data_IF_481336206750
#
_entry.id   IF_481336206750
#
_cell.length_a   1.000
_cell.length_b   1.000
_cell.length_c   1.000
_cell.angle_alpha   90.00
_cell.angle_beta   90.00
_cell.angle_gamma   90.00
#
_symmetry.space_group_name_H-M   'P 1'
#
loop_
_entity.id
_entity.type
_entity.pdbx_description
1 polymer ?
#
# COMPACT_ATOMS: atom_id res chain seq x y z
N UNK A 1 12.73 13.32 11.71
CA UNK A 1 12.87 11.97 10.74
C UNK A 1 14.12 11.43 11.57
N UNK A 2 13.93 10.33 12.76
CA UNK A 2 15.09 9.72 12.86
C UNK A 2 16.15 8.63 11.81
N UNK A 3 17.19 8.32 12.18
CA UNK A 3 18.17 7.77 11.44
C UNK A 3 17.38 6.51 10.59
N UNK A 4 17.09 5.84 11.67
CA UNK A 4 16.20 4.04 11.01
C UNK A 4 14.71 4.70 9.80
N UNK A 5 14.53 5.80 9.89
CA UNK A 5 13.21 6.59 9.21
C UNK A 5 14.17 6.82 7.80
N UNK A 6 15.36 7.26 7.89
CA UNK A 6 15.36 8.00 7.18
C UNK A 6 16.20 6.33 5.76
N UNK A 7 16.98 5.58 6.52
CA UNK A 7 17.31 4.67 6.34
C UNK A 7 16.20 3.74 5.32
N UNK A 8 14.47 3.66 5.95
CA UNK A 8 14.04 3.15 5.06
C UNK A 8 13.21 4.26 4.25
N UNK A 9 13.26 5.61 4.60
CA UNK A 9 13.08 6.33 3.22
C UNK A 9 13.87 5.98 1.75
N UNK A 10 15.20 6.07 2.11
CA UNK A 10 16.19 5.97 1.30
C UNK A 10 16.17 4.60 0.30
N UNK A 11 15.87 3.76 1.07
CA UNK A 11 15.71 2.45 0.34
C UNK A 11 14.33 1.87 -0.18
N UNK A 12 13.13 2.63 0.47
CA UNK A 12 11.93 2.43 -0.20
C UNK A 12 11.31 3.55 -1.07
N UNK A 13 11.17 4.61 -0.39
CA UNK A 13 10.75 6.02 -0.63
C UNK A 13 11.15 6.80 -1.74
N UNK A 14 12.86 6.79 -1.44
CA UNK A 14 13.12 7.64 -2.47
C UNK A 14 12.81 7.43 -4.12
N UNK A 15 13.30 6.46 -4.20
CA UNK A 15 12.70 5.64 -5.88
C UNK A 15 11.28 6.10 -6.69
N UNK A 16 10.25 7.47 -5.94
CA UNK A 16 9.53 7.21 -6.43
C UNK A 16 9.13 8.93 -6.70
N UNK A 17 10.43 9.64 -6.52
CA UNK A 17 10.62 10.95 -6.58
C UNK A 17 11.31 11.10 -8.21
N UNK A 18 11.17 12.23 -8.94
CA UNK A 18 11.88 12.50 -10.19
C UNK A 18 13.23 11.93 -9.81
N UNK A 19 13.82 11.72 -10.75
CA UNK A 19 15.49 11.31 -11.10
C UNK A 19 16.48 12.41 -10.42
N UNK A 20 16.08 13.78 -10.73
CA UNK A 20 16.98 14.77 -10.63
C UNK A 20 16.65 15.21 -8.87
N UNK A 21 15.10 15.33 -8.49
CA UNK A 21 15.29 15.20 -6.96
C UNK A 21 16.01 13.82 -6.18
N UNK A 22 15.63 12.83 -6.57
CA UNK A 22 16.67 11.49 -6.17
C UNK A 22 17.89 11.71 -5.74
N UNK A 23 18.60 12.61 -7.04
CA UNK A 23 20.38 12.83 -7.23
C UNK A 23 20.40 13.88 -5.88
N UNK A 24 19.55 14.83 -6.02
CA UNK A 24 19.41 15.93 -5.25
C UNK A 24 19.55 15.55 -3.68
N UNK A 25 18.36 14.06 -3.15
CA UNK A 25 18.53 13.98 -2.02
C UNK A 25 19.99 12.57 -1.92
N UNK A 26 20.33 11.99 -2.84
CA UNK A 26 21.27 11.04 -2.71
C UNK A 26 22.74 11.48 -2.07
N UNK A 27 22.89 12.77 -2.94
CA UNK A 27 24.20 13.75 -2.78
C UNK A 27 24.05 14.19 -1.08
N UNK A 28 22.96 14.52 -0.37
CA UNK A 28 22.54 15.04 1.14
C UNK A 28 22.73 13.88 1.98
N UNK A 29 22.37 12.85 1.64
CA UNK A 29 22.54 11.19 2.36
C UNK A 29 23.84 11.04 2.68
N UNK A 30 24.64 10.87 1.42
CA UNK A 30 26.00 10.69 1.27
C UNK A 30 26.81 11.78 2.21
N UNK A 31 26.71 13.00 1.90
CA UNK A 31 27.35 14.39 3.17
C UNK A 31 26.63 13.88 4.38
N UNK A 32 25.70 13.24 4.95
CA UNK A 32 25.44 13.10 6.25
C UNK A 32 25.79 11.72 6.52
N UNK A 33 26.69 10.83 5.81
CA UNK A 33 27.55 9.39 5.78
C UNK A 33 26.13 8.15 5.60
N UNK A 34 25.29 8.82 5.54
CA UNK A 34 24.14 7.51 4.31
C UNK A 34 24.68 6.68 3.09
N UNK A 35 25.69 6.33 3.57
CA UNK A 35 26.02 4.91 2.62
C UNK A 35 24.85 4.16 2.42
N UNK A 36 25.14 3.30 1.20
CA UNK A 36 24.56 2.02 1.19
C UNK A 36 24.25 1.02 2.54
N UNK A 37 25.85 0.62 2.65
CA UNK A 37 26.31 -0.07 3.70
C UNK A 37 25.15 0.19 5.30
N UNK A 38 25.75 1.54 5.48
CA UNK A 38 24.79 2.23 6.77
C UNK A 38 23.29 1.98 6.75
N UNK A 39 22.82 2.57 5.38
CA UNK A 39 21.38 2.16 5.20
C UNK A 39 20.90 0.91 5.13
N UNK A 40 22.01 -0.35 4.86
CA UNK A 40 21.44 -1.33 5.04
C UNK A 40 21.43 -2.07 6.37
N UNK A 41 22.42 -1.48 7.32
CA UNK A 41 22.62 -2.25 8.40
C UNK A 41 21.60 -1.33 9.56
N UNK A 42 21.71 -0.28 9.22
CA UNK A 42 20.15 0.16 10.16
C UNK A 42 18.68 -0.55 9.56
N UNK A 43 18.40 -0.94 8.78
CA UNK A 43 17.23 -1.62 8.20
C UNK A 43 17.38 -3.06 9.05
N UNK A 44 18.50 -3.53 8.85
CA UNK A 44 19.06 -5.08 9.55
C UNK A 44 18.96 -4.96 10.88
N UNK A 45 19.09 -3.90 11.44
CA UNK A 45 19.37 -3.65 13.16
C UNK A 45 17.39 -3.61 13.75
N UNK A 46 16.90 -2.84 12.65
CA UNK A 46 15.58 -1.87 12.68
C UNK A 46 15.13 -2.75 14.14
N UNK A 47 15.42 -1.70 15.21
CA UNK A 47 14.99 -1.60 16.54
C UNK A 47 13.41 -2.09 16.41
N UNK A 48 12.82 -2.94 16.80
CA UNK A 48 11.31 -2.98 17.15
C UNK A 48 11.06 -1.91 18.07
N UNK A 49 10.48 -1.16 17.29
CA UNK A 49 9.94 0.29 18.72
C UNK A 49 8.77 -0.29 19.70
N UNK A 50 9.34 -0.39 20.47
CA UNK A 50 8.14 -0.90 21.51
C UNK A 50 6.74 -0.86 21.33
N UNK A 51 5.47 -1.14 21.53
CA UNK A 51 4.60 -1.13 20.88
C UNK A 51 4.23 -0.37 21.70
N UNK A 52 4.06 0.93 21.51
CA UNK A 52 2.79 1.84 22.15
C UNK A 52 1.74 1.54 21.86
N UNK A 53 0.80 1.10 22.62
CA UNK A 53 -0.30 0.87 22.89
C UNK A 53 -1.15 1.58 22.65
N UNK A 54 -2.09 1.18 21.00
CA UNK A 54 -3.03 2.07 20.67
C UNK A 54 -2.57 3.26 19.67
N UNK A 55 -1.51 3.25 18.85
CA UNK A 55 -1.15 3.75 17.78
C UNK A 55 -0.93 2.85 16.48
N UNK A 56 -1.27 2.87 15.54
CA UNK A 56 -1.30 2.03 13.97
C UNK A 56 0.23 2.48 13.42
N UNK A 57 1.34 1.24 13.39
CA UNK A 57 2.52 1.91 12.66
C UNK A 57 2.26 0.58 11.53
N UNK A 58 3.55 1.56 10.61
CA UNK A 58 3.75 0.49 9.13
C UNK A 58 4.48 -1.01 9.82
N UNK A 59 4.20 -1.81 9.26
CA UNK A 59 4.50 -3.39 9.65
C UNK A 59 6.26 -3.23 9.04
N UNK A 60 6.61 -2.57 7.86
CA UNK A 60 8.09 -2.41 7.40
C UNK A 60 9.12 -1.73 8.22
N UNK A 61 8.81 -0.28 8.30
CA UNK A 61 9.61 0.40 9.08
C UNK A 61 9.42 0.71 10.87
N UNK A 62 8.45 0.26 11.00
CA UNK A 62 7.55 0.48 12.52
C UNK A 62 7.39 2.23 12.77
N UNK A 63 7.38 2.70 11.89
CA UNK A 63 6.78 4.61 11.90
C UNK A 63 5.32 4.42 12.02
N UNK A 64 4.91 5.82 12.93
CA UNK A 64 3.56 5.74 13.15
C UNK A 64 2.92 6.99 11.94
N UNK A 65 3.78 7.21 11.22
CA UNK A 65 3.89 8.11 10.14
C UNK A 65 2.66 7.68 9.08
N UNK A 66 1.66 7.33 9.15
CA UNK A 66 0.84 6.74 8.55
C UNK A 66 -0.60 7.94 7.81
N UNK A 67 -0.58 8.22 6.02
CA UNK A 67 -1.72 8.71 5.63
C UNK A 67 -2.72 8.14 5.38
N UNK A 68 -3.71 8.57 5.67
CA UNK A 68 -4.79 7.89 4.50
C UNK A 68 -5.89 8.75 4.16
N UNK A 69 -5.87 8.27 3.10
CA UNK A 69 -6.50 9.00 1.92
C UNK A 69 -7.98 8.54 1.20
N UNK A 70 -8.96 9.66 0.81
CA UNK A 70 -10.12 9.04 0.31
C UNK A 70 -9.50 8.82 -1.17
N UNK A 71 -9.95 7.67 -1.82
CA UNK A 71 -9.81 7.53 -3.78
C UNK A 71 -11.22 6.99 -4.11
N UNK A 72 -11.23 8.02 -5.35
CA UNK A 72 -12.45 7.52 -6.23
C UNK A 72 -12.26 5.89 -6.45
N UNK A 73 -13.49 5.40 -6.85
CA UNK A 73 -13.06 3.88 -7.36
C UNK A 73 -13.76 4.53 -8.85
N UNK A 74 -12.78 4.22 -9.46
CA UNK A 74 -12.87 4.57 -11.76
C UNK A 74 -13.00 2.72 -11.95
N UNK A 75 -13.51 2.13 -11.46
CA UNK A 75 -13.19 0.58 -12.22
C UNK A 75 -14.93 0.80 -12.98
N UNK A 76 -14.84 1.33 -14.29
CA UNK A 76 -15.78 1.58 -15.50
C UNK A 76 -15.48 0.03 -16.00
N UNK A 77 -14.75 -0.69 -16.36
CA UNK A 77 -14.52 -1.15 -17.10
C UNK A 77 -14.94 -2.91 -16.61
N UNK A 78 -16.09 -3.30 -16.52
CA UNK A 78 -17.04 -4.52 -16.72
C UNK A 78 -18.34 -4.77 -16.96
N UNK A 79 -18.87 -3.91 -17.66
CA UNK A 79 -20.14 -4.18 -18.41
C UNK A 79 -20.63 -3.24 -19.86
N UNK A 80 -19.84 -4.09 -20.93
CA UNK A 80 -19.90 -3.60 -21.78
C UNK A 80 -20.62 -5.16 -22.22
N UNK A 81 -21.68 -5.17 -22.55
CA UNK A 81 -22.79 -6.17 -23.10
C UNK A 81 -24.12 -6.30 -22.41
N UNK A 82 -24.48 -5.73 -23.95
CA UNK A 82 -26.84 -5.22 -24.22
C UNK A 82 -27.21 -4.61 -22.70
N UNK A 83 -26.84 -2.84 -23.39
CA UNK A 83 -28.05 -2.29 -23.22
C UNK A 83 -27.41 -0.89 -23.63
N UNK A 84 -26.96 -0.82 -25.03
CA UNK A 84 -26.67 1.24 -25.49
C UNK A 84 -27.98 1.86 -25.48
N UNK A 85 -28.61 1.67 -24.41
CA UNK A 85 -29.81 3.04 -24.32
C UNK A 85 -30.30 3.54 -22.79
N UNK A 86 -28.76 4.22 -22.51
CA UNK A 86 -29.17 4.84 -20.80
C UNK A 86 -27.76 5.78 -21.03
N UNK A 87 -27.47 6.01 -21.99
CA UNK A 87 -25.90 6.92 -22.03
C UNK A 87 -26.33 8.33 -21.55
N UNK A 88 -28.06 9.20 -21.83
CA UNK A 88 -28.11 10.00 -22.30
C UNK A 88 -29.37 10.87 -20.88
N UNK A 89 -29.38 9.87 -20.19
CA UNK A 89 -30.73 10.73 -19.26
C UNK A 89 -29.82 10.05 -17.72
N UNK A 90 -28.67 10.51 -17.12
CA UNK A 90 -28.46 10.50 -15.74
C UNK A 90 -27.43 11.46 -15.23
N UNK A 91 -27.68 12.32 -15.87
CA UNK A 91 -26.29 13.43 -15.55
C UNK A 91 -26.53 14.24 -13.90
N UNK A 92 -27.42 13.39 -13.21
CA UNK A 92 -27.34 14.27 -11.68
C UNK A 92 -26.91 13.32 -10.42
N UNK A 93 -26.59 12.07 -10.55
CA UNK A 93 -26.17 11.27 -9.56
C UNK A 93 -25.27 10.19 -9.73
N UNK A 94 -23.92 10.56 -9.81
CA UNK A 94 -22.64 9.97 -10.08
C UNK A 94 -22.20 9.43 -8.31
N UNK A 95 -23.28 8.46 -8.25
CA UNK A 95 -23.15 8.04 -6.50
C UNK A 95 -21.34 7.68 -6.42
N UNK A 96 -20.29 8.08 -6.35
CA UNK A 96 -18.91 7.91 -6.01
C UNK A 96 -18.95 7.10 -5.37
N UNK A 97 -18.49 5.94 -5.33
CA UNK A 97 -18.06 4.91 -4.30
C UNK A 97 -16.56 5.65 -3.91
N UNK A 98 -16.23 5.89 -2.45
CA UNK A 98 -14.97 6.06 -2.22
C UNK A 98 -14.66 4.78 -1.46
N UNK A 99 -13.18 4.58 -1.50
CA UNK A 99 -12.19 3.62 -0.54
C UNK A 99 -11.27 4.14 0.47
N UNK A 100 -11.05 3.70 1.35
CA UNK A 100 -9.95 4.11 2.17
C UNK A 100 -8.71 3.86 1.57
N UNK A 101 -7.43 4.55 1.51
CA UNK A 101 -6.22 4.32 1.09
C UNK A 101 -5.27 4.43 2.42
N UNK A 102 -4.47 3.36 2.72
CA UNK A 102 -3.55 3.79 3.81
C UNK A 102 -2.45 3.37 3.48
N UNK A 103 -1.48 4.46 3.66
CA UNK A 103 0.19 3.92 3.36
C UNK A 103 1.34 4.60 3.78
N UNK A 104 2.38 4.03 4.31
CA UNK A 104 3.41 4.65 5.00
C UNK A 104 3.68 6.02 4.39
N UNK A 105 3.96 6.90 5.74
CA UNK A 105 4.64 8.10 4.42
C UNK A 105 6.47 8.13 4.55
N UNK A 106 6.85 7.18 5.42
CA UNK A 106 8.35 7.23 5.46
C UNK A 106 8.85 6.07 3.90
N UNK A 107 8.44 4.52 4.00
CA UNK A 107 8.67 3.82 3.33
C UNK A 107 7.79 3.45 2.14
N UNK A 108 6.49 4.42 1.57
CA UNK A 108 5.60 3.61 0.89
C UNK A 108 4.70 2.76 1.13
N UNK A 109 4.49 1.94 2.08
CA UNK A 109 4.21 0.48 2.36
C UNK A 109 2.66 0.69 2.56
N UNK A 110 2.56 0.12 1.66
CA UNK A 110 0.69 0.12 1.64
C UNK A 110 0.15 -0.71 2.39
N UNK A 111 -0.33 -0.13 3.57
CA UNK A 111 -1.27 -0.67 4.86
C UNK A 111 -2.58 -1.22 4.51
N UNK A 112 -3.79 -0.38 4.01
CA UNK A 112 -4.46 -0.59 2.98
C UNK A 112 -4.60 -0.40 1.92
N UNK A 113 -4.88 -0.97 0.45
CA UNK A 113 -4.49 -1.02 -0.70
C UNK A 113 -5.63 -0.95 -1.20
N UNK A 114 -6.70 -0.14 -1.45
CA UNK A 114 -7.84 0.33 -2.08
C UNK A 114 -8.26 -0.74 -3.96
N UNK A 115 -7.28 -0.76 -4.21
CA UNK A 115 -7.05 -1.90 -5.28
C UNK A 115 -6.88 -3.12 -4.82
N UNK A 116 -6.61 -3.86 -4.26
CA UNK A 116 -6.76 -5.11 -3.45
C UNK A 116 -7.91 -5.42 -3.36
N UNK A 117 -8.31 -6.14 -4.15
CA UNK A 117 -9.94 -7.30 -4.23
C UNK A 117 -9.52 -8.26 -3.09
N UNK A 118 -10.23 -7.97 -1.95
CA UNK A 118 -9.90 -8.78 -0.86
C UNK A 118 -10.91 -10.05 -1.69
N UNK A 119 -10.10 -11.37 -2.24
CA UNK A 119 -10.33 -12.39 -2.45
C UNK A 119 -10.43 -13.03 -0.80
N UNK A 120 -11.61 -12.45 -0.46
CA UNK A 120 -12.02 -13.73 0.59
C UNK A 120 -12.79 -15.09 -0.13
N UNK A 121 -12.01 -15.90 -0.60
CA UNK A 121 -12.35 -17.07 -0.79
C UNK A 121 -12.38 -17.46 0.76
N UNK A 122 -12.87 -17.63 1.54
CA UNK A 122 -13.28 -18.31 2.40
C UNK A 122 -12.43 -19.62 2.58
N UNK A 123 -12.02 -19.89 3.60
CA UNK A 123 -11.65 -21.21 3.80
C UNK A 123 -12.68 -22.22 3.68
N UNK A 124 -13.82 -21.97 4.14
CA UNK A 124 -15.06 -22.65 3.36
C UNK A 124 -15.13 -23.34 2.03
N UNK A 125 -14.49 -22.52 1.35
CA UNK A 125 -14.42 -22.83 -0.35
C UNK A 125 -13.72 -23.97 -0.95
N UNK A 126 -12.83 -24.26 0.21
CA UNK A 126 -11.74 -25.33 -0.18
C UNK A 126 -12.11 -26.29 0.60
N UNK A 127 -12.89 -26.59 1.73
CA UNK A 127 -13.40 -27.27 2.42
C UNK A 127 -14.66 -28.17 1.75
N UNK A 128 -15.69 -27.49 1.46
CA UNK A 128 -16.62 -28.01 0.16
C UNK A 128 -15.80 -28.68 -1.35
N UNK A 129 -14.69 -27.82 -1.85
CA UNK A 129 -14.44 -28.79 -3.16
C UNK A 129 -13.58 -29.89 -2.98
N UNK A 130 -12.56 -30.31 -1.58
CA UNK A 130 -12.35 -31.54 -0.66
C UNK A 130 -13.36 -32.02 -0.90
N UNK A 131 -14.72 -32.03 0.00
CA UNK A 131 -16.00 -32.81 0.36
C UNK A 131 -16.61 -33.23 -0.59
N UNK A 132 -17.11 -32.48 -1.69
CA UNK A 132 -17.71 -32.52 -2.98
C UNK A 132 -16.53 -33.73 -3.88
N UNK A 133 -15.31 -33.98 -4.08
CA UNK A 133 -14.92 -34.58 -4.56
C UNK A 133 -14.17 -36.00 -3.72
N UNK A 134 -14.72 -36.42 -2.66
CA UNK A 134 -14.90 -37.53 -1.97
C UNK A 134 -15.69 -38.40 -2.10
N UNK A 135 -16.79 -37.60 -2.47
CA UNK A 135 -18.44 -38.37 -2.35
C UNK A 135 -18.84 -38.59 -3.74
N UNK A 136 -18.16 -38.14 -4.73
CA UNK A 136 -18.59 -38.34 -6.33
C UNK A 136 -17.86 -39.12 -7.45
N UNK A 137 -16.89 -39.74 -6.39
CA UNK A 137 -15.79 -40.78 -7.22
C UNK A 137 -16.27 -42.75 -6.27
#
# INVERSE_FOLDING_TARGET
MDDYELAYFAKFKLQTYMPETQLKIKKHLLKQGFTEERINQLIAINPKKEEKKGKMRCPRCSSDKIRTEKVEWTDTTNKIGYEDEIASMDGLTVKVTSKNQVICNVCEYWIEDPNSEKTNKSLWYHIYDTVFHIFTT
#
